data_IF_400251288897
#
_entry.id   IF_400251288897
#
_cell.length_a   1.000
_cell.length_b   1.000
_cell.length_c   1.000
_cell.angle_alpha   90.00
_cell.angle_beta   90.00
_cell.angle_gamma   90.00
#
_symmetry.space_group_name_H-M   'P 1'
#
loop_
_entity.id
_entity.type
_entity.pdbx_description
1 polymer ?
#
# COMPACT_ATOMS: atom_id res chain seq x y z
N UNK A 1 32.43 2.42 -9.40
CA UNK A 1 31.55 3.24 -8.98
C UNK A 1 31.90 2.99 -7.30
N UNK A 2 31.36 2.15 -6.71
CA UNK A 2 31.59 2.03 -5.54
C UNK A 2 32.64 1.81 -4.59
N UNK A 3 33.85 1.53 -5.27
CA UNK A 3 35.54 2.13 -5.01
C UNK A 3 35.77 3.14 -3.89
N UNK A 4 35.23 4.42 -5.01
CA UNK A 4 35.10 5.59 -4.69
C UNK A 4 33.99 6.42 -4.08
N UNK A 5 33.11 5.69 -4.15
CA UNK A 5 31.87 6.37 -3.62
C UNK A 5 31.07 5.10 -3.27
N UNK A 6 30.94 4.84 -1.36
CA UNK A 6 30.38 3.53 -1.74
C UNK A 6 29.02 4.19 -0.87
N UNK A 7 27.57 4.02 -0.92
CA UNK A 7 26.59 4.66 -0.86
C UNK A 7 26.32 3.91 0.80
N UNK A 8 25.57 4.48 1.54
CA UNK A 8 25.36 4.63 2.73
C UNK A 8 23.94 3.50 2.81
N UNK A 9 23.12 3.72 2.16
CA UNK A 9 21.54 3.44 2.07
C UNK A 9 21.42 2.57 0.21
N UNK A 10 21.20 1.94 0.14
CA UNK A 10 20.63 1.34 -1.32
C UNK A 10 18.83 0.91 -0.92
N UNK A 11 18.28 1.47 -2.55
CA UNK A 11 16.60 1.42 -2.44
C UNK A 11 16.39 0.78 -3.87
N UNK A 12 15.74 -0.80 -3.27
CA UNK A 12 15.60 -1.20 -4.16
C UNK A 12 13.83 -2.21 -4.32
N UNK A 13 13.61 -2.51 -5.22
CA UNK A 13 12.00 -3.35 -5.08
C UNK A 13 12.91 -4.61 -4.96
N UNK A 14 12.14 -5.52 -4.25
CA UNK A 14 12.52 -7.00 -4.93
C UNK A 14 12.91 -7.82 -4.80
N UNK A 15 12.36 -7.58 -6.35
CA UNK A 15 13.43 -8.32 -8.00
C UNK A 15 14.54 -7.85 -8.25
N UNK A 16 14.52 -6.37 -8.33
CA UNK A 16 15.85 -5.56 -8.48
C UNK A 16 16.78 -6.06 -7.36
N UNK A 17 16.52 -6.25 -6.03
CA UNK A 17 17.66 -6.95 -5.32
C UNK A 17 17.68 -8.30 -5.16
N UNK A 18 16.79 -8.84 -5.69
CA UNK A 18 17.26 -11.00 -5.76
C UNK A 18 18.17 -10.77 -7.17
N UNK A 19 17.84 -9.99 -8.25
CA UNK A 19 19.11 -9.67 -9.31
C UNK A 19 20.23 -9.26 -9.17
N UNK A 20 20.69 -8.16 -8.37
CA UNK A 20 21.49 -7.25 -7.70
C UNK A 20 22.51 -7.90 -6.88
N UNK A 21 22.01 -9.47 -5.79
CA UNK A 21 22.26 -10.28 -5.22
C UNK A 21 22.99 -11.49 -5.53
N UNK A 22 22.63 -11.61 -6.80
CA UNK A 22 23.17 -12.92 -7.30
C UNK A 22 24.45 -13.28 -7.66
N UNK A 23 25.07 -14.43 -8.22
CA UNK A 23 26.28 -14.53 -8.23
C UNK A 23 27.01 -13.94 -9.05
N UNK A 24 26.57 -13.22 -9.92
CA UNK A 24 26.23 -12.47 -10.96
C UNK A 24 25.87 -10.89 -10.76
N UNK A 25 25.59 -10.41 -10.06
CA UNK A 25 24.92 -8.88 -9.52
C UNK A 25 26.09 -8.16 -9.02
N UNK A 26 25.29 -7.09 -9.86
CA UNK A 26 26.39 -5.89 -9.09
C UNK A 26 27.09 -6.05 -7.61
N UNK A 27 25.86 -6.32 -6.68
CA UNK A 27 26.59 -6.05 -4.97
C UNK A 27 26.74 -8.07 -4.52
N UNK A 28 27.28 -8.55 -5.35
CA UNK A 28 27.48 -10.25 -4.81
C UNK A 28 28.66 -10.43 -3.70
N UNK A 29 29.79 -9.20 -4.82
CA UNK A 29 31.17 -9.13 -3.76
C UNK A 29 30.80 -7.91 -2.82
N UNK A 30 29.65 -7.69 -2.76
CA UNK A 30 29.34 -6.58 -1.56
C UNK A 30 28.53 -7.18 -0.21
N UNK A 31 28.24 -8.27 -0.36
CA UNK A 31 26.39 -8.95 0.43
C UNK A 31 27.41 -8.90 1.81
N UNK A 32 28.28 -9.05 2.04
CA UNK A 32 29.29 -9.55 3.46
C UNK A 32 29.13 -8.34 4.24
N UNK A 33 29.47 -6.86 3.47
CA UNK A 33 29.32 -5.35 4.04
C UNK A 33 27.44 -5.00 4.52
N UNK A 34 26.61 -5.61 3.90
CA UNK A 34 25.03 -5.24 4.83
C UNK A 34 25.22 -5.56 5.47
N UNK A 35 25.02 -4.89 6.66
CA UNK A 35 24.73 -5.09 8.45
C UNK A 35 23.09 -5.06 8.10
N UNK A 36 22.14 -4.82 7.72
CA UNK A 36 20.90 -4.29 7.47
C UNK A 36 20.23 -4.52 6.21
N UNK A 37 19.14 -5.07 6.27
CA UNK A 37 18.20 -5.10 5.40
C UNK A 37 16.65 -4.74 6.13
N UNK A 38 16.05 -4.21 5.22
CA UNK A 38 15.21 -2.96 5.68
C UNK A 38 13.68 -3.48 4.70
N UNK A 39 12.84 -4.27 5.14
CA UNK A 39 11.64 -4.57 4.10
C UNK A 39 10.22 -3.53 4.36
N UNK A 40 10.33 -2.84 3.34
CA UNK A 40 8.89 -2.17 3.53
C UNK A 40 7.52 -2.90 2.55
N UNK A 41 5.98 -2.60 3.29
CA UNK A 41 4.98 -3.25 2.78
C UNK A 41 5.42 -4.76 2.75
N UNK A 42 5.99 -5.25 3.89
CA UNK A 42 6.48 -6.54 4.34
C UNK A 42 4.83 -7.67 3.70
N UNK A 43 3.74 -7.07 4.02
CA UNK A 43 2.74 -7.88 3.50
C UNK A 43 2.77 -8.45 1.98
N UNK A 44 3.02 -7.88 1.37
CA UNK A 44 3.40 -7.78 -0.66
C UNK A 44 4.72 -8.55 -0.68
N UNK A 45 5.48 -8.90 0.15
CA UNK A 45 7.11 -9.16 -0.11
C UNK A 45 6.36 -11.73 0.16
N UNK A 46 6.77 -11.86 -0.94
CA UNK A 46 6.33 -13.01 -0.60
C UNK A 46 7.75 -14.19 0.11
N UNK A 47 7.45 -15.46 1.20
CA UNK A 47 8.09 -15.57 2.07
C UNK A 47 9.28 -16.13 1.12
N UNK A 48 9.08 -17.33 -0.32
CA UNK A 48 10.46 -17.17 -1.24
C UNK A 48 11.07 -16.49 -1.21
N UNK A 49 10.99 -15.10 -1.67
CA UNK A 49 12.02 -13.63 -1.43
C UNK A 49 12.83 -13.37 -0.66
N UNK A 50 11.88 -13.36 0.62
CA UNK A 50 12.78 -13.19 1.82
C UNK A 50 13.56 -14.03 2.56
N UNK A 51 13.45 -15.24 2.29
CA UNK A 51 14.12 -16.50 2.61
C UNK A 51 15.32 -16.25 1.63
N UNK A 52 15.21 -16.24 -0.02
CA UNK A 52 16.58 -16.00 -0.71
C UNK A 52 17.15 -14.66 -0.42
N UNK A 53 16.77 -13.73 0.55
CA UNK A 53 17.44 -12.77 0.55
C UNK A 53 17.96 -12.81 2.15
N UNK A 54 17.85 -13.57 3.07
CA UNK A 54 18.07 -13.96 4.25
C UNK A 54 19.29 -14.80 4.26
N UNK A 55 19.38 -15.88 3.38
CA UNK A 55 20.41 -17.36 3.14
C UNK A 55 21.28 -16.31 2.11
N UNK A 56 21.40 -15.02 1.62
CA UNK A 56 22.84 -14.08 0.98
C UNK A 56 23.07 -13.21 1.58
N UNK A 57 22.37 -12.64 2.71
CA UNK A 57 23.08 -12.06 3.84
C UNK A 57 22.62 -12.19 5.70
N UNK A 58 23.26 -13.51 5.45
CA UNK A 58 23.13 -13.89 6.80
C UNK A 58 23.16 -13.58 7.80
N UNK A 59 24.50 -12.69 8.28
CA UNK A 59 24.77 -11.77 9.35
C UNK A 59 23.59 -10.76 9.14
N UNK A 60 23.25 -10.47 8.30
CA UNK A 60 22.14 -8.40 8.10
C UNK A 60 21.69 -8.81 9.42
N UNK A 61 21.22 -7.77 10.16
CA UNK A 61 20.19 -7.47 10.67
C UNK A 61 19.06 -7.33 9.99
N UNK A 62 17.87 -7.75 9.99
CA UNK A 62 16.29 -7.91 9.25
C UNK A 62 15.34 -7.00 9.93
N UNK A 63 15.22 -6.27 9.43
CA UNK A 63 14.00 -5.35 10.15
C UNK A 63 12.67 -5.23 8.82
N UNK A 64 11.10 -5.80 9.47
CA UNK A 64 10.56 -5.52 8.11
C UNK A 64 9.33 -4.82 9.03
N UNK A 65 8.41 -3.89 8.04
CA UNK A 65 7.58 -2.58 8.52
C UNK A 65 6.55 -3.59 7.16
N UNK A 66 5.04 -3.38 7.77
CA UNK A 66 4.25 -4.05 6.68
C UNK A 66 2.98 -4.41 7.97
N UNK A 67 1.95 -4.32 7.15
CA UNK A 67 0.29 -4.38 7.95
C UNK A 67 -0.50 -5.96 7.41
N UNK A 68 -0.86 -6.91 7.79
CA UNK A 68 -1.50 -8.22 7.72
C UNK A 68 -2.74 -7.36 6.91
N UNK A 69 -3.14 -6.40 7.58
CA UNK A 69 -4.80 -6.42 7.50
C UNK A 69 -5.05 -5.56 6.07
N UNK A 70 -3.78 -5.35 5.34
CA UNK A 70 -3.55 -4.55 4.13
C UNK A 70 -3.59 -5.44 3.08
N UNK A 71 -2.46 -5.13 1.93
CA UNK A 71 -2.52 -6.15 0.19
C UNK A 71 -1.29 -7.05 0.56
N UNK A 72 -2.25 -8.54 0.27
CA UNK A 72 -1.14 -9.59 0.45
C UNK A 72 0.00 -9.78 -1.08
N UNK A 73 0.49 -10.58 -0.48
CA UNK A 73 1.47 -10.85 -1.97
C UNK A 73 0.77 -11.30 -2.91
N UNK A 74 1.45 -10.39 -4.31
CA UNK A 74 0.21 -10.86 -5.40
C UNK A 74 0.75 -12.40 -5.84
N UNK A 75 -0.60 -13.31 -6.61
CA UNK A 75 -0.10 -14.23 -6.85
C UNK A 75 -1.18 -14.23 -8.39
N UNK A 76 -0.26 -15.19 -9.08
CA UNK A 76 -1.56 -15.54 -10.41
C UNK A 76 -1.98 -16.87 -10.69
N UNK A 77 -1.82 -17.75 -9.62
CA UNK A 77 -2.79 -18.51 -9.37
C UNK A 77 -4.07 -18.67 -8.26
N UNK A 78 -4.52 -19.67 -8.32
CA UNK A 78 -5.99 -19.62 -7.01
C UNK A 78 -5.02 -19.63 -5.71
N UNK A 79 -5.66 -18.73 -4.53
CA UNK A 79 -5.35 -19.03 -3.21
C UNK A 79 -5.33 -20.40 -2.62
N UNK A 80 -6.41 -21.18 -3.16
CA UNK A 80 -6.41 -22.66 -2.56
C UNK A 80 -5.32 -23.39 -3.46
N UNK A 81 -4.27 -23.18 -4.23
CA UNK A 81 -3.36 -23.83 -5.00
C UNK A 81 -2.06 -24.45 -3.73
N UNK A 82 -1.85 -25.42 -4.03
CA UNK A 82 -0.90 -25.69 -3.95
C UNK A 82 0.69 -24.57 -3.54
N UNK A 83 1.36 -24.09 -5.15
CA UNK A 83 1.82 -22.98 -5.43
C UNK A 83 1.58 -22.00 -4.06
N UNK A 84 0.30 -21.03 -4.21
CA UNK A 84 0.06 -20.14 -3.14
C UNK A 84 -0.08 -20.20 -1.69
N UNK A 85 -0.44 -21.55 -1.11
CA UNK A 85 -0.36 -22.03 -0.17
C UNK A 85 1.15 -21.86 0.48
N UNK A 86 1.69 -22.60 -0.05
CA UNK A 86 2.96 -22.93 0.24
C UNK A 86 4.35 -21.86 -0.13
N UNK A 87 4.03 -20.91 -1.18
CA UNK A 87 5.19 -20.41 -1.82
C UNK A 87 4.87 -18.85 -2.18
N UNK A 88 3.27 -18.67 -1.45
CA UNK A 88 3.33 -17.07 -1.58
C UNK A 88 1.91 -16.45 -0.23
N UNK A 89 3.09 -17.02 0.89
CA UNK A 89 3.08 -16.23 2.52
C UNK A 89 3.57 -15.14 2.69
N UNK A 90 2.44 -13.80 2.86
CA UNK A 90 3.65 -12.52 2.89
C UNK A 90 4.50 -12.74 3.74
N UNK A 91 5.36 -11.81 4.07
CA UNK A 91 6.48 -11.60 4.95
C UNK A 91 5.48 -11.20 6.40
N UNK A 92 4.82 -10.66 6.71
CA UNK A 92 4.33 -10.31 7.80
C UNK A 92 3.77 -11.24 8.47
N UNK A 93 3.11 -11.98 7.74
CA UNK A 93 2.02 -13.53 8.19
C UNK A 93 2.97 -14.48 8.86
N UNK A 94 4.14 -14.67 8.06
CA UNK A 94 4.93 -15.54 8.44
C UNK A 94 5.71 -15.36 10.04
N UNK A 95 5.76 -13.84 10.05
CA UNK A 95 6.53 -13.32 10.89
C UNK A 95 5.55 -13.73 12.43
N UNK A 96 4.19 -13.06 12.16
CA UNK A 96 3.24 -13.04 12.79
C UNK A 96 2.90 -14.78 13.92
N UNK A 97 2.92 -15.59 12.80
CA UNK A 97 2.83 -16.99 12.80
C UNK A 97 3.91 -17.36 13.91
N UNK A 98 5.37 -17.36 13.55
CA UNK A 98 6.30 -17.40 13.98
C UNK A 98 6.30 -16.47 15.65
N UNK A 99 5.80 -15.82 15.84
CA UNK A 99 5.34 -14.95 17.09
C UNK A 99 7.03 -13.68 17.39
N UNK A 100 7.10 -13.26 15.84
CA UNK A 100 8.30 -12.81 16.45
C UNK A 100 8.00 -11.40 17.08
N UNK A 101 8.67 -10.68 17.95
CA UNK A 101 8.43 -9.40 18.52
C UNK A 101 7.92 -8.59 17.47
N UNK A 102 7.03 -7.58 17.71
CA UNK A 102 6.45 -6.88 16.82
C UNK A 102 6.21 -5.18 17.16
N UNK A 103 6.64 -4.35 16.97
CA UNK A 103 6.31 -2.75 17.65
C UNK A 103 5.23 -2.04 16.84
N UNK A 104 4.10 -2.52 17.48
CA UNK A 104 2.64 -1.95 16.33
C UNK A 104 2.76 0.08 17.02
N UNK A 105 2.39 0.16 15.02
CA UNK A 105 2.43 1.72 15.78
C UNK A 105 0.84 1.87 15.11
N UNK A 106 0.15 2.13 16.52
CA UNK A 106 -1.15 2.62 17.01
C UNK A 106 -1.76 3.62 16.42
N UNK A 107 -0.84 4.97 16.28
CA UNK A 107 -1.10 5.91 16.11
C UNK A 107 -1.42 6.69 14.35
N UNK A 108 -2.28 7.00 13.81
CA UNK A 108 -2.48 7.03 12.82
C UNK A 108 -2.77 8.93 12.14
N UNK A 109 -1.64 9.35 11.69
CA UNK A 109 -1.83 10.79 11.58
C UNK A 109 -2.46 11.63 10.06
N UNK A 110 -2.98 10.68 9.10
CA UNK A 110 -3.41 10.78 7.56
C UNK A 110 -4.88 10.87 7.52
N UNK A 111 -5.49 10.04 7.75
CA UNK A 111 -7.15 10.17 7.82
C UNK A 111 -7.80 11.34 8.73
N UNK A 112 -8.96 12.20 8.07
CA UNK A 112 -9.60 12.55 8.76
C UNK A 112 -10.15 11.44 10.24
N UNK A 113 -10.40 11.88 11.42
CA UNK A 113 -10.95 11.15 12.37
C UNK A 113 -11.86 10.25 11.90
N UNK A 114 -13.05 10.87 11.63
CA UNK A 114 -14.33 10.05 11.12
C UNK A 114 -14.01 8.99 9.74
N UNK A 115 -13.24 9.97 8.77
CA UNK A 115 -12.80 8.72 7.89
C UNK A 115 -12.26 7.40 8.50
N UNK A 116 -11.44 7.18 9.39
CA UNK A 116 -10.65 6.43 10.29
C UNK A 116 -11.37 5.62 11.08
N UNK A 117 -12.61 6.06 11.40
CA UNK A 117 -13.71 5.05 12.34
C UNK A 117 -13.67 3.78 11.51
N UNK A 118 -14.62 3.77 10.36
CA UNK A 118 -15.18 2.67 9.52
C UNK A 118 -14.07 1.04 9.42
N UNK A 119 -12.78 1.59 8.79
CA UNK A 119 -11.55 0.72 8.85
C UNK A 119 -11.28 0.35 10.34
N UNK A 120 -10.93 1.13 11.16
CA UNK A 120 -10.45 1.16 12.71
C UNK A 120 -11.32 -0.10 12.76
N UNK A 121 -12.57 0.15 12.99
CA UNK A 121 -13.66 -0.68 13.52
C UNK A 121 -13.51 -2.40 12.63
N UNK A 122 -13.25 -2.28 11.59
CA UNK A 122 -13.26 -3.32 10.86
C UNK A 122 -11.89 -3.98 10.19
N UNK A 123 -11.03 -3.57 10.91
CA UNK A 123 -9.82 -3.93 10.23
C UNK A 123 -8.79 -4.52 11.84
N UNK A 124 -9.16 -2.90 12.80
CA UNK A 124 -7.67 -2.76 13.62
C UNK A 124 -8.84 -2.82 14.71
N UNK A 125 -9.58 -3.42 15.11
CA UNK A 125 -10.67 -3.85 16.63
C UNK A 125 -10.82 -1.98 17.42
N UNK A 126 -10.56 -1.29 16.88
CA UNK A 126 -10.79 0.26 17.22
C UNK A 126 -9.26 0.29 18.28
N UNK A 127 -8.46 -0.21 17.88
CA UNK A 127 -6.60 0.01 18.34
C UNK A 127 -6.09 1.70 17.83
N UNK A 128 -6.45 1.55 16.76
CA UNK A 128 -5.94 2.66 15.43
C UNK A 128 -6.20 4.01 16.25
N UNK A 129 -5.53 5.06 17.03
CA UNK A 129 -5.86 6.43 17.46
C UNK A 129 -5.45 7.27 16.20
N UNK A 130 -6.24 8.19 16.52
CA UNK A 130 -6.04 9.51 15.36
C UNK A 130 -5.04 10.31 16.26
N UNK A 131 -3.78 10.66 15.87
CA UNK A 131 -3.16 11.88 15.78
C UNK A 131 -3.27 13.42 15.17
N UNK A 132 -4.42 12.86 14.44
CA UNK A 132 -5.30 14.13 13.83
C UNK A 132 -6.17 15.02 14.60
N UNK A 133 -6.82 16.44 14.37
CA UNK A 133 -7.65 16.27 14.93
C UNK A 133 -8.77 16.87 13.61
N UNK A 134 -10.18 16.70 13.42
CA UNK A 134 -10.89 16.58 12.43
C UNK A 134 -10.57 18.03 11.87
N UNK A 135 -10.33 19.38 12.67
CA UNK A 135 -9.81 20.30 11.78
C UNK A 135 -8.73 20.74 11.19
N UNK A 136 -7.79 19.68 11.48
CA UNK A 136 -6.39 19.48 10.75
C UNK A 136 -6.59 18.76 9.38
N UNK A 137 -8.00 18.45 9.12
CA UNK A 137 -8.12 17.19 8.02
C UNK A 137 -9.49 17.74 6.92
N UNK A 138 -9.90 19.07 7.23
CA UNK A 138 -11.29 19.67 6.56
C UNK A 138 -11.18 19.82 5.06
N UNK A 139 -9.78 20.25 4.32
CA UNK A 139 -9.85 20.66 3.24
C UNK A 139 -10.95 20.26 1.85
N UNK A 140 -11.22 19.21 1.98
CA UNK A 140 -12.40 18.42 1.29
C UNK A 140 -13.84 19.31 1.66
N UNK A 141 -13.97 18.98 2.82
CA UNK A 141 -15.81 19.79 3.65
C UNK A 141 -15.76 21.52 3.69
N UNK A 142 -14.37 21.91 3.11
CA UNK A 142 -14.58 23.51 3.04
C UNK A 142 -14.45 23.96 2.16
N UNK A 143 -14.48 23.18 0.88
CA UNK A 143 -14.05 23.45 -0.79
C UNK A 143 -15.54 22.96 -1.37
N UNK A 144 -16.14 21.77 -1.10
CA UNK A 144 -17.26 20.91 -1.31
C UNK A 144 -18.06 21.17 -0.60
N UNK A 145 -19.45 20.83 -1.47
CA UNK A 145 -21.17 21.68 -1.25
C UNK A 145 -21.07 20.05 -0.29
N UNK A 146 -21.27 19.31 0.40
CA UNK A 146 -21.78 18.17 0.75
C UNK A 146 -22.69 18.29 1.75
N UNK A 147 -23.88 17.56 1.79
CA UNK A 147 -24.77 17.70 2.72
C UNK A 147 -24.43 17.07 4.14
N UNK A 148 -23.31 16.07 3.82
CA UNK A 148 -22.74 15.71 5.26
C UNK A 148 -21.27 16.48 5.36
N UNK A 149 -21.57 17.78 6.41
CA UNK A 149 -20.31 18.82 6.89
C UNK A 149 -19.18 18.20 7.75
N UNK A 150 -19.63 16.89 8.32
CA UNK A 150 -18.66 16.66 9.42
C UNK A 150 -18.01 15.22 8.66
N UNK A 151 -17.84 14.34 7.75
CA UNK A 151 -16.97 13.63 7.00
C UNK A 151 -17.03 13.48 5.78
N UNK A 152 -16.14 14.19 5.82
CA UNK A 152 -14.78 14.23 4.29
C UNK A 152 -14.94 12.89 3.04
N UNK A 153 -16.38 12.30 3.10
CA UNK A 153 -16.78 11.19 2.16
C UNK A 153 -17.61 11.04 1.64
N UNK A 154 -17.85 10.74 0.40
CA UNK A 154 -19.05 10.79 -0.65
C UNK A 154 -18.74 9.36 -1.18
N UNK A 155 -20.00 8.91 -1.33
CA UNK A 155 -20.39 7.26 -2.09
C UNK A 155 -21.31 7.92 -3.37
N UNK A 156 -20.83 8.18 -4.50
CA UNK A 156 -21.47 8.35 -5.75
C UNK A 156 -22.02 7.74 -6.27
N UNK A 157 -23.42 6.94 -6.44
CA UNK A 157 -23.66 5.97 -7.70
C UNK A 157 -23.49 6.71 -8.97
N UNK A 158 -22.67 5.97 -9.60
CA UNK A 158 -22.61 6.18 -11.11
C UNK A 158 -23.63 5.03 -11.92
N UNK A 159 -24.04 5.62 -12.94
CA UNK A 159 -25.32 4.38 -14.01
C UNK A 159 -23.70 4.26 -15.09
N UNK A 160 -23.48 3.25 -15.21
CA UNK A 160 -22.71 2.56 -16.28
C UNK A 160 -22.53 0.89 -16.61
N UNK A 161 -22.21 0.38 -17.83
CA UNK A 161 -21.69 -0.41 -17.93
C UNK A 161 -20.02 -0.88 -17.96
N UNK A 162 -19.39 -2.33 -17.37
CA UNK A 162 -18.02 -2.17 -17.39
C UNK A 162 -17.55 -2.94 -19.08
N UNK A 163 -16.65 -2.33 -19.63
CA UNK A 163 -15.90 -3.29 -20.82
C UNK A 163 -14.68 -3.51 -20.84
N UNK A 164 -14.22 -4.74 -21.53
CA UNK A 164 -13.36 -5.22 -21.75
C UNK A 164 -12.22 -4.26 -22.48
N UNK A 165 -10.87 -3.79 -21.95
CA UNK A 165 -9.83 -3.45 -22.76
C UNK A 165 -8.99 -4.47 -23.46
N UNK A 166 -8.18 -3.68 -24.57
CA UNK A 166 -7.91 -4.45 -25.26
C UNK A 166 -6.41 -4.77 -25.39
N UNK A 167 -6.20 -5.18 -23.87
CA UNK A 167 -5.42 -5.69 -22.89
C UNK A 167 -5.83 -6.97 -22.32
N UNK A 168 -4.96 -8.46 -22.05
CA UNK A 168 -4.97 -9.36 -21.70
C UNK A 168 -5.98 -9.30 -20.31
N UNK A 169 -5.78 -8.26 -19.54
CA UNK A 169 -7.41 -7.91 -18.71
C UNK A 169 -7.05 -7.08 -17.53
N UNK A 170 -7.88 -5.55 -18.28
CA UNK A 170 -8.82 -4.94 -17.30
C UNK A 170 -9.82 -4.42 -18.27
N UNK A 171 -10.65 -4.27 -17.06
CA UNK A 171 -12.09 -3.86 -17.59
C UNK A 171 -11.84 -2.30 -17.47
N UNK A 172 -12.45 -1.34 -18.19
CA UNK A 172 -13.09 -0.15 -18.47
C UNK A 172 -14.31 0.47 -18.08
N UNK A 173 -14.99 0.66 -16.97
CA UNK A 173 -16.19 1.13 -16.77
C UNK A 173 -16.49 2.69 -17.68
N UNK A 174 -17.41 2.35 -17.93
CA UNK A 174 -17.95 3.15 -19.35
C UNK A 174 -19.17 3.84 -18.99
N UNK A 175 -19.16 5.55 -18.33
CA UNK A 175 -21.11 5.87 -17.96
C UNK A 175 -21.50 5.85 -18.63
N UNK A 176 -23.23 5.88 -18.68
CA UNK A 176 -23.79 5.70 -20.02
C UNK A 176 -24.35 7.44 -20.78
N UNK A 177 -23.88 8.21 -20.00
CA UNK A 177 -24.17 9.39 -19.67
C UNK A 177 -22.94 10.03 -20.77
N UNK A 178 -22.08 10.05 -20.56
CA UNK A 178 -20.27 10.22 -20.94
C UNK A 178 -20.34 10.76 -22.67
N UNK A 179 -20.77 11.45 -22.74
CA UNK A 179 -20.59 12.71 -24.32
C UNK A 179 -20.00 13.39 -24.24
N UNK A 180 -18.48 13.55 -23.03
CA UNK A 180 -18.14 15.43 -23.15
C UNK A 180 -17.04 14.65 -21.93
N UNK A 181 -15.90 14.76 -22.55
CA UNK A 181 -14.73 15.21 -21.20
C UNK A 181 -14.58 15.67 -20.49
N UNK A 182 -15.18 15.88 -19.16
CA UNK A 182 -14.81 17.27 -18.40
C UNK A 182 -14.94 18.65 -18.18
N UNK A 183 -15.37 18.62 -16.76
CA UNK A 183 -15.53 19.87 -16.35
C UNK A 183 -17.14 20.71 -16.25
N UNK A 184 -18.05 20.70 -15.36
CA UNK A 184 -18.35 22.01 -14.61
C UNK A 184 -18.94 21.66 -13.68
N UNK A 185 -18.87 22.17 -12.29
CA UNK A 185 -19.54 22.64 -11.40
C UNK A 185 -19.66 23.44 -11.07
N UNK A 186 -20.81 23.92 -12.40
CA UNK A 186 -21.58 25.35 -12.15
C UNK A 186 -22.37 25.98 -10.79
N UNK A 187 -22.37 26.72 -10.13
CA UNK A 187 -22.79 26.86 -9.08
C UNK A 187 -23.95 28.31 -9.45
N UNK A 188 -24.97 27.80 -8.85
CA UNK A 188 -25.86 29.03 -9.31
C UNK A 188 -25.76 30.51 -8.58
N UNK A 189 -25.00 31.19 -9.27
CA UNK A 189 -25.04 32.70 -8.52
C UNK A 189 -26.79 33.23 -8.25
N UNK A 190 -26.89 32.97 -6.91
CA UNK A 190 -27.79 33.74 -5.78
C UNK A 190 -27.97 35.07 -7.10
N UNK A 191 -29.30 35.32 -7.40
CA UNK A 191 -29.44 36.51 -8.34
C UNK A 191 -30.36 37.44 -7.03
N UNK A 192 -29.09 38.58 -6.65
CA UNK A 192 -30.31 39.94 -6.97
C UNK A 192 -30.63 40.17 -7.62
N UNK A 193 -32.02 40.50 -7.26
CA UNK A 193 -33.01 41.87 -7.36
C UNK A 193 -34.39 41.60 -7.68
N UNK A 194 -35.09 41.43 -6.85
CA UNK A 194 -35.81 43.16 -6.67
C UNK A 194 -36.91 42.58 -5.32
#
# INVERSE_FOLDING_TARGET
MFKVRTPAIICLTTSPLLNATDSGGIFNGLLSKFTTIIGNEASQIPEPAMVAIATRVPDACHVYTGDVHQLESHIRCSRTSTPAKFGALGVMDLLVQRRIPMAPLTTTFRPHPELNAMPNRLFNNNTLISGTTAANRRLFLNNTRCRNRKLPFLFVKVTGYSQRTAGPTPALRRPKHAATPFAFCSVPRSGQNR
#
